data_IF_803569717747
#
_entry.id   IF_803569717747
#
_cell.length_a   1.000
_cell.length_b   1.000
_cell.length_c   1.000
_cell.angle_alpha   90.00
_cell.angle_beta   90.00
_cell.angle_gamma   90.00
#
_symmetry.space_group_name_H-M   'P 1'
#
loop_
_entity.id
_entity.type
_entity.pdbx_description
1 polymer ?
#
# COMPACT_ATOMS: atom_id res chain seq x y z
N UNK A 1 10.87 -9.08 -26.28
CA UNK A 1 11.77 -9.50 -26.68
C UNK A 1 12.64 -9.35 -25.45
N UNK A 2 13.53 -10.35 -25.66
CA UNK A 2 14.39 -10.77 -24.64
C UNK A 2 15.80 -9.87 -24.47
N UNK A 3 16.51 -8.96 -23.50
CA UNK A 3 17.46 -8.32 -23.61
C UNK A 3 18.30 -8.00 -22.28
N UNK A 4 19.37 -7.83 -22.53
CA UNK A 4 20.41 -7.88 -21.42
C UNK A 4 19.99 -6.81 -20.31
N UNK A 5 20.06 -7.15 -18.97
CA UNK A 5 19.46 -6.28 -17.60
C UNK A 5 19.98 -4.87 -17.65
N UNK A 6 21.31 -4.13 -18.30
CA UNK A 6 21.42 -3.17 -18.09
C UNK A 6 20.37 -2.19 -19.35
N UNK A 7 19.79 -3.27 -20.33
CA UNK A 7 19.24 -2.70 -21.67
C UNK A 7 17.57 -2.71 -21.32
N UNK A 8 17.20 -3.43 -20.64
CA UNK A 8 16.27 -3.69 -19.53
C UNK A 8 15.42 -2.63 -19.04
N UNK A 9 16.52 -2.40 -18.06
CA UNK A 9 16.54 -0.57 -17.53
C UNK A 9 16.43 0.43 -18.12
N UNK A 10 17.41 0.73 -19.44
CA UNK A 10 17.17 2.05 -19.92
C UNK A 10 15.49 1.54 -20.76
N UNK A 11 15.13 0.77 -21.43
CA UNK A 11 14.06 0.60 -21.98
C UNK A 11 12.87 0.47 -20.84
N UNK A 12 13.02 0.25 -19.75
CA UNK A 12 11.85 0.39 -18.65
C UNK A 12 12.06 1.88 -18.22
N UNK A 13 12.81 2.79 -18.18
CA UNK A 13 13.01 4.10 -17.87
C UNK A 13 12.12 4.94 -19.06
N UNK A 14 12.30 4.61 -20.36
CA UNK A 14 11.59 4.74 -21.67
C UNK A 14 9.38 4.64 -21.44
N UNK A 15 9.43 3.66 -21.12
CA UNK A 15 8.32 3.26 -20.70
C UNK A 15 7.79 4.17 -19.67
N UNK A 16 8.38 4.39 -19.01
CA UNK A 16 7.82 5.38 -17.92
C UNK A 16 7.54 6.68 -18.54
N UNK A 17 8.40 7.71 -19.47
CA UNK A 17 8.32 8.48 -19.88
C UNK A 17 7.32 8.52 -20.26
N UNK A 18 7.46 7.83 -21.47
CA UNK A 18 5.98 7.45 -22.47
C UNK A 18 4.75 7.15 -21.84
N UNK A 19 4.54 7.12 -20.34
CA UNK A 19 2.95 6.76 -19.71
C UNK A 19 3.04 7.60 -18.47
N UNK A 20 3.77 9.29 -18.33
CA UNK A 20 3.41 10.26 -17.69
C UNK A 20 2.39 10.50 -17.75
N UNK A 21 1.39 11.10 -18.43
CA UNK A 21 -0.24 11.52 -18.62
C UNK A 21 -0.68 10.22 -18.97
N UNK A 22 -1.05 9.63 -19.72
CA UNK A 22 -1.80 8.24 -20.42
C UNK A 22 -1.06 7.16 -20.30
N UNK A 23 -1.72 5.74 -20.17
CA UNK A 23 -1.53 4.75 -20.29
C UNK A 23 -1.03 3.71 -18.61
N UNK A 24 -0.57 2.74 -18.62
CA UNK A 24 -0.26 2.05 -17.50
C UNK A 24 1.00 0.99 -17.55
N UNK A 25 2.29 0.97 -17.11
CA UNK A 25 3.46 0.35 -16.90
C UNK A 25 2.87 -0.76 -16.19
N UNK A 26 3.00 -1.80 -17.22
CA UNK A 26 2.99 -3.15 -15.89
C UNK A 26 4.43 -4.22 -15.79
N UNK A 27 4.73 -4.50 -15.02
CA UNK A 27 6.06 -4.83 -14.31
C UNK A 27 5.52 -6.17 -13.85
N UNK A 28 6.44 -7.49 -13.87
CA UNK A 28 6.13 -8.84 -13.01
C UNK A 28 7.48 -9.04 -13.22
N UNK A 29 7.47 -10.11 -11.86
CA UNK A 29 8.28 -10.88 -11.72
C UNK A 29 8.05 -12.22 -11.24
N UNK A 30 8.95 -13.21 -11.98
CA UNK A 30 8.55 -14.81 -11.83
C UNK A 30 10.31 -15.65 -11.46
N UNK A 31 9.76 -16.92 -10.85
CA UNK A 31 10.85 -17.41 -11.03
C UNK A 31 10.95 -18.17 -12.32
N UNK A 32 12.30 -18.17 -12.96
CA UNK A 32 12.55 -19.40 -13.85
C UNK A 32 13.06 -20.66 -13.38
N UNK A 33 13.23 -21.63 -14.19
CA UNK A 33 14.06 -22.75 -14.09
C UNK A 33 14.71 -23.02 -13.18
N UNK A 34 15.85 -22.30 -13.13
CA UNK A 34 17.51 -22.45 -12.82
C UNK A 34 17.55 -21.35 -11.47
N UNK A 35 16.83 -20.83 -10.50
CA UNK A 35 17.01 -19.59 -9.51
C UNK A 35 17.00 -18.77 -9.95
N UNK A 36 16.89 -18.06 -11.37
CA UNK A 36 17.44 -17.18 -12.53
C UNK A 36 16.14 -16.46 -11.62
N UNK A 37 15.63 -15.27 -11.41
CA UNK A 37 14.44 -14.21 -12.11
C UNK A 37 14.69 -13.80 -13.39
N UNK A 38 12.92 -13.87 -13.78
CA UNK A 38 12.70 -13.27 -15.12
C UNK A 38 11.54 -12.06 -14.54
N UNK A 39 12.26 -10.68 -15.39
CA UNK A 39 11.47 -9.95 -15.02
C UNK A 39 10.89 -9.37 -16.24
N UNK A 40 9.48 -8.93 -16.45
CA UNK A 40 9.08 -8.77 -17.87
C UNK A 40 8.52 -6.93 -17.77
N UNK A 41 8.41 -6.30 -18.92
CA UNK A 41 7.85 -4.78 -18.70
C UNK A 41 7.13 -4.38 -19.71
N UNK A 42 5.39 -3.76 -19.69
CA UNK A 42 5.02 -3.50 -20.55
C UNK A 42 3.99 -2.36 -20.80
N UNK A 43 4.18 -1.94 -21.91
CA UNK A 43 3.06 -0.20 -21.44
C UNK A 43 1.48 -1.05 -21.95
N UNK A 44 0.90 -1.76 -21.96
CA UNK A 44 -0.35 -2.54 -22.54
C UNK A 44 -1.44 -2.17 -23.13
N UNK A 45 -0.90 -1.02 -24.15
CA UNK A 45 -1.28 -0.77 -25.37
C UNK A 45 -1.85 -1.44 -26.49
N UNK A 46 -2.99 -1.29 -26.95
CA UNK A 46 -3.78 -2.45 -27.98
C UNK A 46 -2.87 -2.46 -29.11
N UNK A 47 -2.45 -1.36 -29.58
CA UNK A 47 -1.77 -1.53 -31.25
C UNK A 47 -0.51 -2.05 -31.28
N UNK A 48 0.54 -1.46 -30.47
CA UNK A 48 1.72 -1.83 -30.45
C UNK A 48 2.22 -1.80 -29.20
N UNK A 49 2.00 -3.03 -28.64
CA UNK A 49 3.00 -3.61 -27.51
C UNK A 49 4.19 -3.66 -27.50
N UNK A 50 5.25 -2.43 -26.69
CA UNK A 50 6.45 -2.84 -26.67
C UNK A 50 6.53 -4.06 -25.20
N UNK A 51 6.94 -4.88 -25.13
CA UNK A 51 7.29 -6.22 -24.56
C UNK A 51 8.49 -6.37 -24.27
N UNK A 52 9.17 -5.77 -22.99
CA UNK A 52 10.43 -6.63 -22.83
C UNK A 52 10.84 -7.35 -21.61
N UNK A 53 11.45 -8.42 -21.53
CA UNK A 53 12.09 -9.00 -20.59
C UNK A 53 13.56 -9.40 -20.53
N UNK A 54 13.64 -9.39 -19.14
CA UNK A 54 15.37 -9.85 -18.52
C UNK A 54 14.85 -11.53 -18.07
N UNK A 55 16.15 -11.88 -17.90
CA UNK A 55 16.62 -13.01 -16.94
C UNK A 55 17.49 -12.74 -16.09
N UNK A 56 17.72 -12.76 -14.82
CA UNK A 56 18.73 -12.30 -14.28
C UNK A 56 19.30 -13.34 -13.35
N UNK A 57 20.44 -13.52 -13.46
CA UNK A 57 21.17 -14.74 -12.83
C UNK A 57 20.93 -14.54 -10.73
N UNK A 58 20.89 -15.35 -10.24
CA UNK A 58 21.09 -15.21 -8.74
C UNK A 58 23.12 -14.68 -8.09
N UNK A 59 23.76 -14.82 -9.18
CA UNK A 59 25.07 -13.73 -9.12
C UNK A 59 24.66 -12.42 -9.29
N UNK A 60 24.01 -12.10 -9.97
CA UNK A 60 24.23 -10.33 -10.20
C UNK A 60 22.28 -9.75 -9.76
N UNK A 61 21.51 -10.69 -8.87
CA UNK A 61 20.11 -10.49 -8.70
C UNK A 61 20.48 -9.09 -7.38
N UNK A 62 21.60 -9.10 -6.60
CA UNK A 62 21.47 -7.85 -6.12
C UNK A 62 22.00 -6.89 -6.43
N UNK A 63 23.23 -6.56 -7.61
CA UNK A 63 23.36 -5.67 -7.97
C UNK A 63 22.46 -5.00 -9.01
N UNK A 64 21.31 -5.93 -9.80
CA UNK A 64 20.49 -5.51 -10.39
C UNK A 64 19.56 -4.96 -9.47
N UNK A 65 18.66 -5.42 -8.43
CA UNK A 65 17.89 -4.90 -8.01
C UNK A 65 17.82 -3.56 -7.14
N UNK A 66 19.14 -3.60 -7.17
CA UNK A 66 19.64 -1.88 -6.74
C UNK A 66 19.36 -0.84 -7.40
N UNK A 67 19.84 -1.56 -8.71
CA UNK A 67 19.43 -0.26 -10.03
C UNK A 67 17.92 -0.19 -10.24
N UNK A 68 17.51 -1.27 -9.88
CA UNK A 68 15.87 -1.82 -10.57
C UNK A 68 15.79 -0.61 -9.35
N UNK A 69 15.12 -0.82 -8.22
CA UNK A 69 14.81 -0.42 -7.28
C UNK A 69 14.84 1.08 -7.42
N UNK A 70 15.57 1.48 -7.22
CA UNK A 70 16.39 3.18 -7.79
C UNK A 70 15.66 3.55 -8.67
N UNK A 71 15.56 3.03 -9.77
CA UNK A 71 14.57 3.30 -11.02
C UNK A 71 12.87 3.63 -10.51
N UNK A 72 12.47 2.52 -10.12
CA UNK A 72 10.96 2.56 -9.36
C UNK A 72 10.82 3.32 -8.46
N UNK A 73 12.07 3.81 -7.38
CA UNK A 73 11.27 4.91 -6.86
C UNK A 73 11.53 6.35 -6.93
N UNK A 74 12.49 6.55 -8.28
CA UNK A 74 12.54 7.70 -8.60
C UNK A 74 11.24 8.34 -9.44
N UNK A 75 10.76 7.33 -10.53
CA UNK A 75 9.54 7.62 -11.42
C UNK A 75 8.24 7.27 -10.37
N UNK A 76 8.27 6.32 -9.09
CA UNK A 76 7.00 6.31 -8.81
C UNK A 76 6.61 7.47 -7.71
N UNK A 77 7.57 7.41 -7.28
CA UNK A 77 7.76 9.46 -6.27
C UNK A 77 7.25 10.38 -6.90
N UNK A 78 7.34 10.63 -8.31
CA UNK A 78 6.87 11.67 -8.98
C UNK A 78 5.24 11.84 -9.03
N UNK A 79 4.81 10.46 -9.32
CA UNK A 79 3.37 10.02 -9.93
C UNK A 79 2.53 10.61 -8.45
N UNK A 80 2.88 10.17 -7.70
CA UNK A 80 2.37 9.95 -6.43
C UNK A 80 1.87 10.68 -5.92
N UNK A 81 0.53 10.95 -5.27
CA UNK A 81 0.14 12.13 -4.27
C UNK A 81 1.12 12.12 -2.91
N UNK A 82 1.76 13.00 -2.37
CA UNK A 82 2.74 14.02 -1.32
C UNK A 82 1.69 13.53 -0.38
N UNK A 83 2.33 12.67 0.56
CA UNK A 83 1.86 12.29 1.53
C UNK A 83 1.52 13.64 2.73
N UNK A 84 0.33 14.05 2.91
CA UNK A 84 0.12 14.28 3.84
C UNK A 84 0.26 14.04 4.96
N UNK A 85 1.25 14.86 5.82
CA UNK A 85 1.91 14.69 6.83
C UNK A 85 0.92 15.43 7.93
N UNK A 86 0.06 16.57 7.27
CA UNK A 86 -0.50 17.20 8.50
C UNK A 86 -1.90 16.53 8.29
N UNK A 87 -2.70 15.81 8.13
CA UNK A 87 -3.79 14.95 7.68
C UNK A 87 -3.47 14.05 8.65
N UNK A 88 -2.45 13.68 8.42
CA UNK A 88 -1.84 12.02 9.48
C UNK A 88 -1.55 12.32 10.50
N UNK A 89 -1.14 13.24 11.23
CA UNK A 89 -0.45 14.20 12.30
C UNK A 89 -1.93 14.01 13.36
N UNK A 90 -3.12 15.24 12.47
CA UNK A 90 -4.56 15.23 13.05
C UNK A 90 -5.23 14.01 13.17
N UNK A 91 -4.89 12.84 12.00
CA UNK A 91 -5.40 11.52 12.87
C UNK A 91 -5.15 11.16 13.74
N UNK A 92 -3.49 10.97 13.93
CA UNK A 92 -2.79 10.40 15.05
C UNK A 92 -3.47 11.22 16.42
N UNK A 93 -3.17 12.45 16.43
CA UNK A 93 -3.85 13.22 17.60
C UNK A 93 -5.00 12.80 18.06
N UNK A 94 -6.41 12.33 16.78
CA UNK A 94 -7.67 12.56 17.27
C UNK A 94 -7.71 10.90 17.76
N UNK A 95 -6.96 9.85 17.24
CA UNK A 95 -6.52 8.58 17.98
C UNK A 95 -6.13 8.42 19.02
N UNK A 96 -4.82 8.98 19.63
CA UNK A 96 -4.50 9.27 21.09
C UNK A 96 -5.47 9.95 21.80
N UNK A 97 -6.20 11.05 21.43
CA UNK A 97 -7.34 11.54 22.37
C UNK A 97 -8.73 10.54 22.28
N UNK A 98 -8.45 9.93 21.22
CA UNK A 98 -10.02 8.75 21.65
C UNK A 98 -9.65 7.91 22.23
N UNK A 99 -8.42 7.26 22.35
CA UNK A 99 -7.85 6.43 23.50
C UNK A 99 -7.47 6.82 24.34
N UNK A 100 -7.20 7.77 24.90
CA UNK A 100 -7.05 8.61 26.51
C UNK A 100 -8.60 8.59 27.11
N UNK A 101 -9.46 9.30 26.29
CA UNK A 101 -11.17 9.49 26.43
C UNK A 101 -11.54 8.22 27.13
N UNK A 102 -11.18 7.00 26.15
CA UNK A 102 -12.11 5.56 26.74
C UNK A 102 -11.34 5.26 27.96
N UNK A 103 -10.03 5.19 27.87
CA UNK A 103 -9.36 4.99 29.35
C UNK A 103 -9.76 5.85 30.42
N UNK A 104 -9.76 7.38 29.87
CA UNK A 104 -10.93 7.73 31.08
C UNK A 104 -12.09 7.66 31.74
N UNK A 105 -12.94 6.78 30.87
CA UNK A 105 -14.08 6.49 31.12
C UNK A 105 -14.49 5.15 31.46
N UNK A 106 -13.34 4.39 32.14
CA UNK A 106 -13.05 2.86 32.51
C UNK A 106 -13.49 1.82 31.50
N UNK A 107 -12.77 2.86 29.98
CA UNK A 107 -12.34 1.98 29.39
C UNK A 107 -13.63 1.52 28.94
N UNK A 108 -14.66 2.16 28.65
CA UNK A 108 -16.30 2.47 27.85
C UNK A 108 -16.61 3.63 27.26
N UNK A 109 -16.24 2.83 25.77
CA UNK A 109 -17.21 3.73 24.61
C UNK A 109 -18.24 5.13 25.40
N UNK A 110 -18.21 6.22 24.73
CA UNK A 110 -19.25 6.83 25.83
C UNK A 110 -19.98 6.90 24.48
N UNK A 111 -21.42 6.55 25.12
CA UNK A 111 -22.88 6.61 24.01
C UNK A 111 -23.28 8.33 23.84
N UNK A 112 -23.83 8.79 23.12
CA UNK A 112 -24.18 10.47 23.96
C UNK A 112 -25.07 10.47 21.70
N UNK A 113 -26.02 11.16 22.35
CA UNK A 113 -26.80 11.37 21.10
C UNK A 113 -28.39 10.64 21.17
N UNK A 114 -29.63 11.26 20.63
CA UNK A 114 -30.85 10.28 20.24
C UNK A 114 -30.92 9.70 20.10
N UNK A 115 -32.00 8.70 20.73
CA UNK A 115 -32.53 7.81 20.55
C UNK A 115 -32.89 7.17 18.89
N UNK A 116 -34.10 8.39 18.63
CA UNK A 116 -34.62 8.52 17.35
C UNK A 116 -34.26 10.19 17.02
N UNK A 117 -34.46 10.00 15.18
CA UNK A 117 -34.26 11.05 14.87
C UNK A 117 -32.63 11.95 14.88
N UNK A 118 -32.63 12.97 14.49
CA UNK A 118 -31.21 13.60 14.40
C UNK A 118 -30.34 12.90 15.77
N UNK A 119 -29.12 12.67 14.99
CA UNK A 119 -27.97 12.29 16.26
C UNK A 119 -28.57 10.24 16.09
N UNK A 120 -29.36 9.53 15.97
CA UNK A 120 -29.65 7.95 15.98
C UNK A 120 -27.92 7.47 15.33
N UNK A 121 -28.14 7.59 14.35
CA UNK A 121 -26.86 6.92 13.28
C UNK A 121 -25.58 7.24 14.17
N UNK A 122 -25.54 8.37 14.79
CA UNK A 122 -23.97 8.58 15.82
C UNK A 122 -24.21 7.91 16.77
N UNK A 123 -25.41 8.01 17.48
CA UNK A 123 -25.11 6.23 18.86
C UNK A 123 -25.34 5.25 18.36
N UNK A 124 -25.72 5.02 17.02
CA UNK A 124 -25.48 3.11 16.64
C UNK A 124 -24.45 3.24 16.86
N UNK A 125 -23.85 3.93 15.75
CA UNK A 125 -21.79 3.88 15.58
C UNK A 125 -21.13 3.52 16.83
N UNK A 126 -21.59 4.04 18.36
CA UNK A 126 -21.36 4.30 19.13
C UNK A 126 -21.56 2.96 20.04
N UNK A 127 -22.76 2.32 19.91
CA UNK A 127 -23.27 1.12 20.28
C UNK A 127 -22.89 0.00 20.29
N UNK A 128 -22.34 -0.04 18.24
CA UNK A 128 -21.07 -1.00 17.99
C UNK A 128 -20.21 -1.21 18.33
N UNK A 129 -19.05 0.06 18.33
CA UNK A 129 -17.75 0.04 18.62
C UNK A 129 -17.77 -0.15 20.08
N UNK A 130 -18.65 0.05 21.35
CA UNK A 130 -18.99 -0.75 22.14
C UNK A 130 -18.72 -2.16 22.41
N UNK A 131 -20.01 -2.44 21.88
CA UNK A 131 -19.89 -3.97 21.55
C UNK A 131 -18.49 -4.39 21.28
N UNK A 132 -17.66 -3.95 19.44
CA UNK A 132 -16.82 -4.32 19.54
C UNK A 132 -15.26 -4.88 20.73
N UNK A 133 -15.63 -3.49 21.19
CA UNK A 133 -14.48 -3.12 22.41
C UNK A 133 -14.24 -4.53 23.59
N UNK A 134 -15.85 -4.29 23.73
CA UNK A 134 -15.96 -5.71 24.82
C UNK A 134 -15.70 -6.45 24.65
N UNK A 135 -16.62 -7.40 22.99
CA UNK A 135 -16.06 -8.69 22.37
C UNK A 135 -14.70 -8.96 22.60
N UNK A 136 -13.63 -7.85 22.26
CA UNK A 136 -12.12 -8.21 21.88
C UNK A 136 -11.58 -8.32 23.42
N UNK A 137 -11.90 -7.14 24.47
CA UNK A 137 -11.73 -7.29 25.27
C UNK A 137 -11.67 -8.85 26.27
N UNK A 138 -13.29 -9.40 26.28
CA UNK A 138 -13.16 -10.54 26.77
C UNK A 138 -12.29 -11.84 26.04
N UNK A 139 -11.97 -11.65 24.57
CA UNK A 139 -11.21 -12.41 23.81
C UNK A 139 -9.66 -12.58 24.47
N UNK A 140 -9.31 -10.89 24.93
CA UNK A 140 -8.30 -10.97 25.06
C UNK A 140 -7.40 -11.30 26.83
N UNK A 141 -8.99 -11.61 26.92
CA UNK A 141 -8.47 -12.12 28.86
C UNK A 141 -8.82 -12.99 29.06
N UNK A 142 -9.47 -13.83 28.36
CA UNK A 142 -9.69 -15.77 27.95
C UNK A 142 -8.07 -16.12 27.37
N UNK A 143 -7.28 -15.64 26.51
CA UNK A 143 -5.96 -15.92 25.95
C UNK A 143 -4.80 -15.72 27.07
N UNK A 144 -5.16 -15.41 27.99
CA UNK A 144 -3.74 -14.80 29.30
C UNK A 144 -4.11 -15.57 30.35
N UNK A 145 -4.97 -16.31 30.57
CA UNK A 145 -5.57 -17.82 31.53
C UNK A 145 -5.20 -18.75 31.00
#
# INVERSE_FOLDING_TARGET
MRVAPGEFLARLTALFDGAQEKHSVYVTTKKSDSSALLFRATDGQSAEKKKYSTVVPPTEIVAFQEEYLTLMRTHLANMLKKRDKAKERRVDKLLVASRKRIEENDGKVRIAGSKRGAGRRKRMRALHRAQRLRTQRRAAGHASS
#
